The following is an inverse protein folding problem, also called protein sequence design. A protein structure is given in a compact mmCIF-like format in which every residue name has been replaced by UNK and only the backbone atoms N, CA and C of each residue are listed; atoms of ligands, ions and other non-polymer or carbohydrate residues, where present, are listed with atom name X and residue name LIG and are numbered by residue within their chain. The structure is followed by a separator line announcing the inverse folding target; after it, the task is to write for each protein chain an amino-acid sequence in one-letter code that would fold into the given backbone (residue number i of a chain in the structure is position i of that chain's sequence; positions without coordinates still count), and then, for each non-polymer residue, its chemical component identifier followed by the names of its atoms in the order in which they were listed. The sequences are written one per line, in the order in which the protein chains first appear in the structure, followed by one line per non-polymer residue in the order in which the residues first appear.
data_IF_454666327012
#
_entry.id   IF_454666327012
#
_cell.length_a   1.000
_cell.length_b   1.000
_cell.length_c   1.000
_cell.angle_alpha   90.00
_cell.angle_beta   90.00
_cell.angle_gamma   90.00
#
_symmetry.space_group_name_H-M   'P 1'
#
loop_
_entity.id
_entity.type
_entity.pdbx_description
1 polymer ?
#
# COMPACT_ATOMS: atom_id res chain seq x y z
N UNK A 1 -10.67 -8.32 68.29
CA UNK A 1 -11.51 -8.23 66.85
C UNK A 1 -11.17 -9.19 65.91
N UNK A 2 -11.52 -10.23 66.03
CA UNK A 2 -11.84 -11.52 65.33
C UNK A 2 -12.13 -10.93 63.34
N UNK A 3 -12.57 -12.15 62.72
CA UNK A 3 -11.15 -12.93 61.99
C UNK A 3 -12.30 -12.59 60.17
N UNK A 4 -11.26 -13.24 59.93
CA UNK A 4 -11.78 -14.17 58.31
C UNK A 4 -10.67 -15.03 57.98
N UNK A 5 -10.98 -16.44 58.81
CA UNK A 5 -11.41 -17.41 57.71
C UNK A 5 -10.82 -17.09 56.27
N UNK A 6 -10.07 -18.29 56.09
CA UNK A 6 -10.85 -19.92 56.08
C UNK A 6 -10.44 -20.62 54.74
N UNK A 7 -9.89 -21.67 54.10
CA UNK A 7 -9.88 -22.88 54.27
C UNK A 7 -8.50 -23.34 53.03
N UNK A 8 -8.02 -24.05 54.53
CA UNK A 8 -7.88 -25.31 53.94
C UNK A 8 -7.16 -26.12 52.38
N UNK A 9 -6.15 -26.86 52.80
CA UNK A 9 -4.96 -27.83 51.87
C UNK A 9 -6.16 -28.65 51.07
N UNK A 10 -5.32 -30.30 50.61
CA UNK A 10 -3.72 -30.45 50.24
C UNK A 10 -3.32 -30.82 48.94
N UNK A 11 -1.58 -31.31 48.95
CA UNK A 11 -1.05 -31.74 48.11
C UNK A 11 -1.92 -33.04 48.00
N UNK A 12 -1.66 -33.66 46.61
CA UNK A 12 -1.41 -34.82 46.32
C UNK A 12 -0.78 -35.38 44.90
N UNK A 13 0.14 -36.05 44.73
CA UNK A 13 0.75 -37.23 43.99
C UNK A 13 -0.48 -38.08 43.58
N UNK A 14 -0.88 -38.39 42.29
CA UNK A 14 -1.17 -39.70 42.15
C UNK A 14 -1.05 -40.55 40.46
N UNK A 15 -0.63 -41.33 40.40
CA UNK A 15 -0.64 -41.26 39.05
C UNK A 15 -1.98 -42.06 38.28
N UNK A 16 -1.89 -41.75 37.03
CA UNK A 16 -2.49 -42.42 35.90
C UNK A 16 -2.39 -43.07 34.53
N UNK A 17 -0.79 -43.57 35.08
CA UNK A 17 -0.52 -44.56 34.08
C UNK A 17 -1.33 -45.41 34.16
N UNK A 18 -2.17 -45.99 34.18
CA UNK A 18 -3.15 -47.53 33.36
C UNK A 18 -4.75 -47.12 33.68
N UNK A 19 -5.19 -46.33 32.70
CA UNK A 19 -6.54 -47.43 32.02
C UNK A 19 -5.86 -48.39 30.24
N UNK A 20 -6.15 -50.19 30.33
CA UNK A 20 -6.14 -50.83 29.93
C UNK A 20 -7.47 -50.75 28.96
N UNK A 21 -6.94 -50.06 27.47
CA UNK A 21 -7.80 -49.96 26.50
C UNK A 21 -7.58 -51.26 25.75
N UNK A 22 -8.03 -52.40 26.16
CA UNK A 22 -7.23 -53.93 25.64
C UNK A 22 -7.74 -53.70 23.95
N UNK A 23 -7.12 -53.67 22.86
CA UNK A 23 -7.15 -54.24 21.31
C UNK A 23 -8.72 -55.12 21.13
N UNK A 24 -9.11 -54.00 20.52
CA UNK A 24 -9.98 -55.13 19.75
C UNK A 24 -10.14 -54.02 18.07
N UNK A 25 -9.22 -54.24 17.63
CA UNK A 25 -9.11 -54.49 16.22
C UNK A 25 -10.13 -55.27 15.72
N UNK A 26 -11.22 -54.89 15.78
CA UNK A 26 -12.54 -55.65 15.23
C UNK A 26 -12.49 -55.25 13.61
N UNK A 27 -12.65 -56.77 13.03
CA UNK A 27 -12.29 -57.20 11.70
C UNK A 27 -12.34 -56.06 10.51
N UNK A 28 -11.60 -55.10 10.44
CA UNK A 28 -11.57 -53.67 9.34
C UNK A 28 -12.56 -54.02 8.68
N UNK A 29 -13.32 -53.91 8.23
CA UNK A 29 -14.53 -54.00 7.18
C UNK A 29 -13.96 -53.19 6.09
N UNK A 30 -13.59 -53.44 5.10
CA UNK A 30 -13.07 -53.03 3.71
C UNK A 30 -13.84 -51.46 3.17
N UNK A 31 -14.87 -51.45 3.81
CA UNK A 31 -16.21 -50.28 3.33
C UNK A 31 -15.57 -48.80 4.49
N UNK A 32 -15.23 -48.96 5.69
CA UNK A 32 -14.66 -48.42 6.60
C UNK A 32 -13.44 -47.69 6.22
N UNK A 33 -12.70 -48.49 5.97
CA UNK A 33 -11.37 -47.83 5.93
C UNK A 33 -11.32 -46.85 4.40
N UNK A 34 -12.15 -47.45 3.46
CA UNK A 34 -12.52 -46.82 2.27
C UNK A 34 -13.18 -45.60 2.04
N UNK A 35 -14.38 -45.66 3.80
CA UNK A 35 -15.00 -44.45 3.82
C UNK A 35 -14.07 -43.22 4.44
N UNK A 36 -13.49 -43.51 5.10
CA UNK A 36 -12.42 -42.65 5.98
C UNK A 36 -11.29 -42.12 5.20
N UNK A 37 -10.37 -42.97 4.19
CA UNK A 37 -9.87 -42.50 3.46
C UNK A 37 -10.33 -41.34 2.18
N UNK A 38 -11.75 -41.67 1.96
CA UNK A 38 -12.56 -40.96 1.13
C UNK A 38 -12.58 -39.14 1.61
N UNK A 39 -13.18 -39.55 2.99
CA UNK A 39 -13.39 -37.88 3.81
C UNK A 39 -12.57 -37.15 4.36
N UNK A 40 -11.18 -37.93 4.25
CA UNK A 40 -9.96 -36.96 3.95
C UNK A 40 -9.25 -36.42 3.05
N UNK A 41 -10.00 -37.12 2.01
CA UNK A 41 -9.32 -36.46 0.83
C UNK A 41 -9.70 -35.55 0.36
N UNK A 42 -11.62 -35.68 0.64
CA UNK A 42 -12.45 -34.49 0.78
C UNK A 42 -12.33 -33.16 1.26
N UNK A 43 -11.71 -33.44 2.92
CA UNK A 43 -11.05 -32.26 3.45
C UNK A 43 -10.25 -31.72 2.79
N UNK A 44 -9.03 -32.23 2.18
CA UNK A 44 -7.61 -31.52 1.83
C UNK A 44 -8.00 -31.29 0.38
N UNK A 45 -8.71 -31.60 -0.25
CA UNK A 45 -9.38 -30.58 -1.43
C UNK A 45 -10.48 -29.31 -1.28
N UNK A 46 -10.93 -29.65 -0.40
CA UNK A 46 -11.65 -28.17 0.13
C UNK A 46 -10.63 -26.68 0.64
N UNK A 47 -9.61 -27.04 1.32
CA UNK A 47 -8.47 -25.90 1.62
C UNK A 47 -8.11 -25.50 0.28
N UNK A 48 -8.70 -24.99 -0.42
CA UNK A 48 -7.92 -24.28 -1.90
C UNK A 48 -8.13 -22.45 -0.82
N UNK A 49 -6.81 -22.35 -0.21
CA UNK A 49 -6.43 -21.22 0.54
C UNK A 49 -5.95 -20.01 -0.46
N UNK A 50 -6.62 -19.93 -1.50
CA UNK A 50 -5.84 -18.76 -2.40
C UNK A 50 -6.73 -17.69 -1.89
N UNK A 51 -5.76 -16.86 -0.76
CA UNK A 51 -5.21 -15.87 -0.62
C UNK A 51 -5.71 -14.71 -1.40
N UNK A 52 -5.88 -13.58 -1.82
CA UNK A 52 -6.19 -12.74 -2.37
C UNK A 52 -4.93 -11.94 -2.65
N UNK A 53 -4.07 -12.26 -3.28
CA UNK A 53 -2.85 -11.64 -3.27
C UNK A 53 -3.71 -10.16 -3.82
N UNK A 54 -4.26 -9.27 -3.13
CA UNK A 54 -4.45 -8.12 -3.66
C UNK A 54 -2.93 -6.96 -3.96
N UNK A 55 -2.54 -7.00 -4.96
CA UNK A 55 -1.37 -5.79 -5.67
C UNK A 55 -1.63 -4.67 -4.69
N UNK A 56 -0.67 -4.26 -4.15
CA UNK A 56 -1.28 -2.89 -3.57
C UNK A 56 -1.33 -1.80 -4.82
N UNK A 57 -2.18 -0.98 -4.82
CA UNK A 57 -2.70 0.01 -5.60
C UNK A 57 -1.36 1.04 -5.65
N UNK A 58 -0.49 0.93 -6.65
CA UNK A 58 0.42 2.20 -6.39
C UNK A 58 -0.87 3.63 -6.11
N UNK A 59 -0.22 4.31 -4.55
CA UNK A 59 -0.90 5.10 -4.34
C UNK A 59 -2.05 5.03 -2.82
N UNK A 60 -2.24 3.81 -2.80
CA UNK A 60 -3.11 3.88 -1.66
C UNK A 60 -2.31 3.36 -0.11
N UNK A 61 -1.12 2.93 -0.02
CA UNK A 61 -0.49 3.40 1.49
C UNK A 61 0.20 4.70 1.64
N UNK A 62 -0.62 5.65 2.30
CA UNK A 62 -0.51 6.66 3.38
C UNK A 62 -0.77 8.00 2.86
N UNK A 63 -0.45 8.84 3.30
CA UNK A 63 -1.17 10.79 2.64
C UNK A 63 -0.79 10.84 1.64
N UNK A 64 -2.02 10.67 0.54
CA UNK A 64 -1.99 10.59 -0.85
C UNK A 64 -1.46 12.08 -1.30
N UNK A 65 -0.76 12.50 -1.79
CA UNK A 65 -0.40 13.69 -2.11
C UNK A 65 -0.89 13.87 -3.60
N UNK A 66 -1.87 15.08 -3.24
CA UNK A 66 -2.57 15.06 -4.67
C UNK A 66 -1.78 16.08 -5.75
N UNK A 67 -1.50 15.79 -6.78
CA UNK A 67 -0.99 17.13 -7.89
C UNK A 67 -1.58 17.19 -9.11
N UNK A 68 -1.45 18.26 -9.75
CA UNK A 68 -1.57 18.77 -11.74
C UNK A 68 0.13 18.65 -11.86
N UNK A 69 -0.28 18.66 -12.92
CA UNK A 69 1.22 18.58 -14.01
C UNK A 69 0.30 19.67 -15.22
N UNK A 70 1.34 20.87 -15.11
CA UNK A 70 1.13 21.50 -16.40
C UNK A 70 2.46 21.97 -16.66
N UNK A 71 3.07 21.80 -18.27
CA UNK A 71 3.66 21.99 -19.03
C UNK A 71 3.74 23.31 -19.64
N UNK A 72 5.06 24.30 -19.07
CA UNK A 72 5.04 25.61 -18.89
C UNK A 72 6.51 25.94 -20.15
N UNK A 73 6.89 24.93 -20.57
CA UNK A 73 8.68 24.70 -21.24
C UNK A 73 8.14 25.25 -22.80
N UNK A 74 7.27 25.11 -22.96
CA UNK A 74 6.80 24.89 -24.53
C UNK A 74 7.49 23.75 -25.58
N UNK A 75 8.06 22.73 -24.93
CA UNK A 75 8.36 21.15 -25.64
C UNK A 75 6.98 20.72 -25.61
N UNK A 76 6.58 20.12 -26.34
CA UNK A 76 5.44 19.15 -25.97
C UNK A 76 5.67 17.70 -25.25
N UNK A 77 4.87 17.05 -24.84
CA UNK A 77 4.77 16.19 -23.85
C UNK A 77 5.34 16.04 -22.56
N UNK A 78 6.01 17.25 -21.77
CA UNK A 78 6.95 16.89 -20.93
C UNK A 78 5.90 16.77 -19.90
N UNK A 79 4.79 16.78 -19.88
CA UNK A 79 3.57 17.00 -18.33
C UNK A 79 2.76 15.61 -18.56
N UNK A 80 3.21 15.18 -19.45
CA UNK A 80 2.85 13.23 -19.54
C UNK A 80 3.98 12.53 -18.93
N UNK A 81 5.57 12.79 -19.50
CA UNK A 81 6.57 12.47 -18.85
C UNK A 81 6.86 12.88 -17.39
N UNK A 82 6.71 14.28 -16.91
CA UNK A 82 6.25 14.59 -15.41
C UNK A 82 5.76 13.32 -14.45
N UNK A 83 4.15 13.23 -15.01
CA UNK A 83 3.35 12.48 -14.41
C UNK A 83 3.80 11.01 -14.35
N UNK A 84 4.29 10.64 -15.16
CA UNK A 84 4.79 9.40 -15.22
C UNK A 84 6.22 9.27 -14.24
N UNK A 85 7.14 9.99 -13.82
CA UNK A 85 7.88 10.38 -12.67
C UNK A 85 7.30 10.20 -11.51
N UNK A 86 6.23 11.49 -11.51
CA UNK A 86 5.30 11.58 -10.02
C UNK A 86 4.53 10.31 -9.96
N UNK A 87 3.96 9.42 -10.20
CA UNK A 87 3.38 8.25 -10.38
C UNK A 87 4.36 7.14 -9.35
N UNK A 88 5.01 7.02 -10.12
CA UNK A 88 6.60 6.30 -10.11
C UNK A 88 6.72 6.27 -8.78
N UNK A 89 6.98 7.44 -8.15
CA UNK A 89 7.25 8.09 -6.80
C UNK A 89 6.26 8.03 -5.97
N UNK A 90 4.53 7.27 -6.17
CA UNK A 90 3.76 7.10 -5.28
C UNK A 90 3.21 8.85 -5.01
N UNK A 91 2.92 9.30 -6.33
CA UNK A 91 2.53 11.14 -5.95
C UNK A 91 1.39 10.76 -7.07
N UNK A 92 0.02 11.31 -6.41
CA UNK A 92 -1.31 10.86 -7.18
C UNK A 92 -1.81 12.36 -7.94
N UNK A 93 -1.43 11.93 -9.56
CA UNK A 93 -1.50 12.88 -10.37
C UNK A 93 -2.48 12.86 -11.29
N UNK A 94 -3.58 13.93 -10.65
CA UNK A 94 -5.16 13.79 -10.84
C UNK A 94 -5.61 14.31 -12.17
N UNK A 95 -4.57 15.39 -13.03
CA UNK A 95 -4.83 16.64 -14.20
C UNK A 95 -3.13 16.63 -14.42
N UNK A 96 -2.97 16.34 -15.94
CA UNK A 96 -1.94 17.06 -16.36
C UNK A 96 -2.48 17.74 -18.12
N UNK A 97 -1.83 18.78 -18.27
CA UNK A 97 -1.77 19.70 -19.57
C UNK A 97 -0.96 20.52 -19.77
N UNK A 98 -0.92 21.68 -20.67
CA UNK A 98 -0.60 22.52 -20.74
C UNK A 98 -0.49 23.75 -19.41
N UNK A 99 0.36 24.76 -19.28
CA UNK A 99 0.08 25.90 -18.17
C UNK A 99 -1.27 26.79 -19.14
N UNK A 100 -2.27 27.46 -18.61
CA UNK A 100 -2.68 28.29 -19.24
C UNK A 100 -2.23 29.43 -19.35
N UNK A 101 -2.11 30.33 -20.29
CA UNK A 101 -2.08 31.73 -20.65
C UNK A 101 -0.10 31.98 -20.34
N UNK A 102 0.30 31.35 -21.00
CA UNK A 102 1.40 31.10 -20.99
C UNK A 102 1.90 31.60 -22.34
N UNK A 103 2.53 33.03 -22.66
CA UNK A 103 3.11 33.24 -23.20
C UNK A 103 4.21 33.53 -24.09
N UNK A 104 5.16 32.99 -22.98
CA UNK A 104 6.45 32.64 -23.35
C UNK A 104 6.92 31.35 -22.21
N UNK A 105 7.47 30.60 -22.95
CA UNK A 105 8.05 29.27 -22.36
C UNK A 105 8.82 29.90 -20.42
N UNK A 106 8.00 28.71 -19.60
CA UNK A 106 8.63 28.93 -17.74
C UNK A 106 10.46 28.76 -18.22
N UNK A 107 11.20 29.43 -17.87
CA UNK A 107 13.11 28.74 -17.64
C UNK A 107 12.83 27.61 -16.67
N UNK A 108 12.71 27.73 -16.05
CA UNK A 108 12.25 26.96 -14.49
C UNK A 108 11.28 26.51 -13.92
N UNK A 109 11.43 25.23 -13.54
CA UNK A 109 10.35 24.48 -13.02
C UNK A 109 9.65 25.06 -11.64
N UNK A 110 8.52 25.10 -11.25
CA UNK A 110 7.93 26.14 -10.25
C UNK A 110 6.68 25.11 -9.55
N UNK A 111 6.77 24.50 -8.05
CA UNK A 111 6.09 23.63 -7.63
C UNK A 111 5.42 24.25 -6.76
N UNK A 112 4.15 24.70 -6.93
CA UNK A 112 3.31 25.63 -6.36
C UNK A 112 2.30 24.88 -5.13
N UNK A 113 2.59 24.89 -4.13
CA UNK A 113 1.97 24.58 -2.67
C UNK A 113 0.76 25.19 -3.02
N UNK A 114 -0.06 24.38 -2.88
CA UNK A 114 -1.76 25.01 -2.71
C UNK A 114 -2.24 24.90 -1.17
N UNK A 115 -2.29 23.89 -0.90
CA UNK A 115 -2.26 22.92 0.54
C UNK A 115 -1.41 22.55 1.00
N UNK A 116 -1.63 21.97 2.47
CA UNK A 116 -0.20 21.27 3.34
C UNK A 116 0.79 22.05 3.74
N UNK A 117 1.65 21.25 4.19
CA UNK A 117 2.72 21.80 4.82
C UNK A 117 4.07 22.00 3.52
N UNK A 118 4.80 22.21 4.14
CA UNK A 118 6.24 22.51 3.01
C UNK A 118 7.14 21.19 2.35
N UNK A 119 7.11 19.91 3.37
CA UNK A 119 7.45 18.57 3.08
C UNK A 119 6.40 18.15 1.57
N UNK A 120 5.30 18.56 1.52
CA UNK A 120 4.53 17.88 -0.09
C UNK A 120 5.72 18.72 -1.19
N UNK A 121 5.92 20.01 -1.15
CA UNK A 121 7.06 20.04 -2.28
C UNK A 121 7.85 19.90 -2.07
N UNK A 122 8.49 19.22 -1.28
CA UNK A 122 10.23 18.86 -0.81
C UNK A 122 10.07 17.11 -2.00
N UNK A 123 8.70 16.30 -1.76
CA UNK A 123 8.70 14.77 -1.81
C UNK A 123 8.69 15.22 -3.41
N UNK A 124 7.63 16.23 -4.03
CA UNK A 124 7.59 16.13 -5.44
C UNK A 124 9.07 16.55 -5.98
N UNK A 125 9.92 17.65 -5.87
CA UNK A 125 11.10 17.98 -6.32
C UNK A 125 12.07 16.67 -5.99
N UNK A 126 12.25 15.91 -5.20
CA UNK A 126 12.62 14.52 -5.55
C UNK A 126 12.38 13.65 -6.47
N UNK A 127 11.11 13.62 -6.71
CA UNK A 127 10.58 13.00 -7.10
C UNK A 127 10.94 13.68 -9.14
N UNK A 128 11.04 14.95 -9.19
CA UNK A 128 11.43 15.37 -10.77
C UNK A 128 12.84 15.62 -10.57
N UNK A 129 13.41 15.76 -9.73
CA UNK A 129 15.51 16.31 -9.49
C UNK A 129 15.33 17.53 -9.87
N UNK A 130 14.58 18.49 -9.68
CA UNK A 130 14.60 19.91 -10.12
C UNK A 130 13.01 20.54 -9.52
N UNK A 131 13.55 21.57 -9.34
CA UNK A 131 11.85 22.40 -9.62
C UNK A 131 12.19 23.20 -8.03
N UNK A 132 11.64 24.76 -7.91
CA UNK A 132 11.69 25.64 -6.90
C UNK A 132 10.48 25.45 -6.52
N UNK A 133 10.50 25.35 -4.72
CA UNK A 133 8.66 25.12 -4.22
C UNK A 133 8.28 26.39 -3.78
N UNK A 134 7.78 26.84 -4.32
CA UNK A 134 6.76 27.88 -3.81
C UNK A 134 5.33 27.66 -2.85
N UNK A 135 5.13 28.66 -1.83
CA UNK A 135 4.18 28.13 -0.78
C UNK A 135 2.91 29.54 -1.92
N UNK A 136 2.10 28.87 -2.18
CA UNK A 136 0.69 29.90 -2.42
C UNK A 136 -0.69 29.10 -2.45
N UNK A 137 -0.74 29.48 -1.18
CA UNK A 137 -2.27 28.91 -1.33
C UNK A 137 -3.23 29.11 -1.97
N UNK A 138 -4.04 28.44 -2.08
CA UNK A 138 -5.44 28.10 -2.64
C UNK A 138 -6.52 27.63 -3.08
N UNK A 139 -7.47 27.95 -2.02
CA UNK A 139 -8.05 27.38 -1.11
C UNK A 139 -9.73 26.86 -2.29
N UNK A 140 -9.73 27.33 -3.12
CA UNK A 140 -10.00 27.00 -4.73
C UNK A 140 -10.09 25.62 -5.04
N UNK A 141 -8.64 25.51 -4.82
CA UNK A 141 -8.09 24.07 -5.87
C UNK A 141 -8.11 22.78 -4.36
N UNK A 142 -8.95 21.30 -5.10
CA UNK A 142 -8.85 20.34 -4.25
C UNK A 142 -8.16 19.56 -4.49
N UNK A 143 -6.46 20.44 -4.65
CA UNK A 143 -4.97 19.61 -4.58
C UNK A 143 -4.23 19.79 -3.54
N UNK A 144 -3.12 19.56 -3.70
CA UNK A 144 -1.87 20.16 -2.54
C UNK A 144 -0.45 20.17 -3.23
N UNK A 145 -0.65 20.44 -4.68
CA UNK A 145 0.41 21.21 -5.33
C UNK A 145 0.07 21.45 -6.72
N UNK A 146 0.46 22.61 -7.40
CA UNK A 146 0.52 22.70 -8.86
C UNK A 146 1.88 22.56 -9.23
N UNK A 147 2.46 21.54 -10.43
CA UNK A 147 3.72 21.83 -10.90
C UNK A 147 3.72 22.37 -12.28
N UNK A 148 4.40 22.88 -12.55
CA UNK A 148 4.55 23.80 -13.53
C UNK A 148 6.43 23.62 -13.72
N UNK A 149 6.14 22.61 -15.30
CA UNK A 149 7.29 21.98 -16.11
C UNK A 149 8.13 23.43 -16.57
N UNK A 150 9.27 23.73 -16.44
CA UNK A 150 9.64 24.70 -16.82
C UNK A 150 10.49 23.61 -17.74
N UNK A 151 11.66 24.85 -18.49
CA UNK A 151 13.00 24.35 -19.47
C UNK A 151 13.55 23.78 -18.92
N UNK A 152 13.67 24.02 -18.04
CA UNK A 152 15.11 23.38 -16.88
C UNK A 152 15.00 21.72 -17.09
N UNK A 153 12.98 21.63 -16.83
CA UNK A 153 12.98 19.67 -16.93
C UNK A 153 13.16 19.16 -18.11
N UNK A 154 14.62 18.02 -17.87
CA UNK A 154 15.07 17.07 -18.36
C UNK A 154 14.78 15.63 -18.04
N UNK A 155 13.93 14.71 -18.38
CA UNK A 155 14.03 13.68 -17.56
C UNK A 155 15.01 12.64 -18.44
N UNK A 156 15.60 11.95 -17.78
CA UNK A 156 16.11 10.59 -18.51
C UNK A 156 15.50 9.70 -19.38
N UNK A 157 15.88 9.78 -20.69
CA UNK A 157 15.05 8.77 -21.42
C UNK A 157 15.61 7.55 -20.44
N UNK A 158 14.35 6.53 -20.18
CA UNK A 158 14.43 5.46 -19.84
C UNK A 158 14.20 4.85 -20.60
N UNK A 159 15.50 3.93 -21.45
CA UNK A 159 15.01 3.67 -22.62
C UNK A 159 14.72 2.07 -22.44
N UNK A 160 13.30 1.67 -22.70
CA UNK A 160 12.97 0.52 -22.77
C UNK A 160 13.27 -0.83 -23.95
N UNK A 161 14.35 -1.00 -23.56
CA UNK A 161 14.45 -2.50 -24.87
C UNK A 161 13.52 -2.63 -25.44
#
# INVERSE_FOLDING_TARGET
MGPALGVVAPARNGGLLERAGAMSVGRSDRRTVGLRLLLAFAAVACHGDREPQAFPIPGDAGDRIIVEVLNASGKPGLARVGTRLLRQAGIDVVSFGNAPGMGLPLDSTRILIRRGPASVGARIRKALDVGTVIVRPDSTRLLDASVLLGSDFRPRAELHP
#
